data_IF_226209904833
#
_entry.id   IF_226209904833
#
_cell.length_a   1.000
_cell.length_b   1.000
_cell.length_c   1.000
_cell.angle_alpha   90.00
_cell.angle_beta   90.00
_cell.angle_gamma   90.00
#
_symmetry.space_group_name_H-M   'P 1'
#
loop_
_entity.id
_entity.type
_entity.pdbx_description
1 polymer ?
#
# COMPACT_ATOMS: atom_id res chain seq x y z
N UNK A 1 -40.24 -11.31 33.24
CA UNK A 1 -39.62 -11.27 31.77
C UNK A 1 -38.43 -12.00 32.71
N UNK A 2 -38.03 -13.65 31.74
CA UNK A 2 -36.83 -14.38 33.03
C UNK A 2 -35.52 -13.75 32.51
N UNK A 3 -35.09 -13.89 33.37
CA UNK A 3 -33.42 -13.10 33.03
C UNK A 3 -32.63 -14.59 32.30
N UNK A 4 -32.75 -15.71 32.21
CA UNK A 4 -32.09 -16.48 31.78
C UNK A 4 -32.86 -16.27 29.93
N UNK A 5 -33.78 -15.98 29.82
CA UNK A 5 -34.29 -15.74 28.37
C UNK A 5 -33.63 -14.38 27.86
N UNK A 6 -33.55 -13.14 28.61
CA UNK A 6 -32.63 -11.65 28.36
C UNK A 6 -31.34 -11.87 28.02
N UNK A 7 -30.53 -13.33 28.86
CA UNK A 7 -29.41 -13.44 28.43
C UNK A 7 -29.03 -14.21 27.26
N UNK A 8 -30.10 -15.50 26.75
CA UNK A 8 -29.78 -16.09 25.82
C UNK A 8 -29.91 -15.07 24.84
N UNK A 9 -30.82 -13.91 24.57
CA UNK A 9 -30.89 -12.84 23.60
C UNK A 9 -29.80 -12.05 23.23
N UNK A 10 -29.35 -11.75 24.19
CA UNK A 10 -28.17 -11.21 24.67
C UNK A 10 -26.96 -11.68 23.80
N UNK A 11 -26.77 -12.88 24.12
CA UNK A 11 -25.74 -13.85 23.81
C UNK A 11 -25.78 -14.20 21.90
N UNK A 12 -26.95 -14.42 21.52
CA UNK A 12 -27.10 -14.49 19.95
C UNK A 12 -26.85 -12.97 19.55
N UNK A 13 -27.79 -12.35 19.74
CA UNK A 13 -26.97 -10.48 19.15
C UNK A 13 -25.28 -10.39 19.22
N UNK A 14 -24.48 -10.81 20.47
CA UNK A 14 -22.99 -11.02 20.54
C UNK A 14 -22.61 -11.85 19.56
N UNK A 15 -22.72 -12.82 19.03
CA UNK A 15 -22.59 -13.93 18.22
C UNK A 15 -22.97 -13.31 16.86
N UNK A 16 -23.78 -13.36 16.78
CA UNK A 16 -24.27 -12.14 15.25
C UNK A 16 -23.23 -10.99 15.00
N UNK A 17 -23.35 -10.15 15.96
CA UNK A 17 -22.57 -9.09 15.71
C UNK A 17 -21.00 -9.28 15.67
N UNK A 18 -20.45 -10.73 16.52
CA UNK A 18 -18.76 -10.88 15.91
C UNK A 18 -19.06 -11.44 14.50
N UNK A 19 -19.31 -12.56 14.23
CA UNK A 19 -19.58 -12.54 12.87
C UNK A 19 -19.41 -11.99 11.54
N UNK A 20 -20.55 -10.81 12.00
CA UNK A 20 -20.45 -9.65 10.99
C UNK A 20 -18.81 -9.04 11.03
N UNK A 21 -18.79 -8.58 12.30
CA UNK A 21 -17.72 -7.80 12.27
C UNK A 21 -16.09 -9.04 11.55
N UNK A 22 -16.39 -9.92 11.97
CA UNK A 22 -15.16 -11.17 11.08
C UNK A 22 -15.65 -10.80 9.76
N UNK A 23 -16.64 -11.14 9.09
CA UNK A 23 -16.62 -10.97 7.55
C UNK A 23 -16.36 -9.49 7.19
N UNK A 24 -16.79 -8.54 7.48
CA UNK A 24 -16.59 -7.11 7.15
C UNK A 24 -14.73 -7.08 7.20
N UNK A 25 -14.04 -7.74 7.91
CA UNK A 25 -12.87 -7.27 8.24
C UNK A 25 -11.62 -8.47 7.09
N UNK A 26 -12.60 -9.84 6.97
CA UNK A 26 -12.10 -10.65 5.77
C UNK A 26 -11.80 -9.71 4.43
N UNK A 27 -13.65 -8.96 4.18
CA UNK A 27 -13.84 -8.37 3.14
C UNK A 27 -12.80 -7.01 2.88
N UNK A 28 -12.24 -6.61 3.93
CA UNK A 28 -11.60 -5.30 3.68
C UNK A 28 -10.30 -6.01 3.41
N UNK A 29 -9.75 -6.92 4.10
CA UNK A 29 -8.29 -7.52 3.24
C UNK A 29 -8.12 -7.81 2.01
N UNK A 30 -9.29 -8.60 2.18
CA UNK A 30 -9.58 -8.48 0.10
C UNK A 30 -9.47 -7.32 -0.81
N UNK A 31 -10.40 -6.76 -0.43
CA UNK A 31 -10.10 -5.35 -1.28
C UNK A 31 -8.81 -4.38 -1.13
N UNK A 32 -8.38 -4.73 -0.24
CA UNK A 32 -6.61 -3.99 0.18
C UNK A 32 -5.96 -4.77 -0.53
N UNK A 33 -5.90 -5.89 -0.74
CA UNK A 33 -4.96 -6.92 -1.45
C UNK A 33 -4.94 -6.31 -3.17
N UNK A 34 -6.80 -6.95 -3.51
CA UNK A 34 -6.82 -6.28 -4.80
C UNK A 34 -6.50 -5.08 -5.43
N UNK A 35 -6.76 -4.23 -4.73
CA UNK A 35 -6.53 -2.65 -5.24
C UNK A 35 -5.03 -2.57 -4.86
N UNK A 36 -4.21 -3.17 -4.31
CA UNK A 36 -2.56 -3.35 -4.60
C UNK A 36 -2.44 -3.66 -5.55
N UNK A 37 -2.93 -5.04 -5.98
CA UNK A 37 -2.60 -5.83 -7.16
C UNK A 37 -2.81 -4.94 -8.56
N UNK A 38 -3.98 -4.01 -8.60
CA UNK A 38 -4.63 -3.24 -9.61
C UNK A 38 -3.71 -2.06 -10.09
N UNK A 39 -3.06 -1.56 -8.52
CA UNK A 39 -1.75 -0.30 -8.51
C UNK A 39 -0.68 -0.78 -9.58
N UNK A 40 -0.19 -1.79 -8.92
CA UNK A 40 0.70 -2.26 -9.45
C UNK A 40 0.87 -2.83 -11.27
N UNK A 41 -0.44 -3.36 -11.49
CA UNK A 41 -1.03 -3.79 -12.66
C UNK A 41 -0.60 -2.59 -13.48
N UNK A 42 -1.40 -1.66 -12.95
CA UNK A 42 -1.28 0.21 -13.61
C UNK A 42 0.23 0.29 -13.33
N UNK A 43 1.06 0.36 -12.31
CA UNK A 43 2.54 0.85 -12.88
C UNK A 43 3.22 0.42 -14.01
N UNK A 44 2.87 -1.01 -13.36
CA UNK A 44 3.51 -2.11 -14.94
C UNK A 44 3.31 -1.51 -16.79
N UNK A 45 1.99 -1.47 -16.63
CA UNK A 45 1.21 -0.74 -18.03
C UNK A 45 2.38 0.42 -18.47
N UNK A 46 2.06 1.27 -17.15
CA UNK A 46 2.64 2.93 -17.19
C UNK A 46 4.14 2.46 -17.53
N UNK A 47 4.87 1.46 -17.39
CA UNK A 47 6.38 1.20 -17.20
C UNK A 47 6.93 0.09 -18.60
N UNK A 48 5.89 -0.17 -19.11
CA UNK A 48 5.92 -1.44 -20.45
C UNK A 48 7.06 -0.73 -21.52
N UNK A 49 6.57 0.45 -22.27
CA UNK A 49 7.64 1.00 -22.95
C UNK A 49 9.15 1.00 -22.80
N UNK A 50 9.17 1.19 -21.33
CA UNK A 50 10.51 0.91 -20.70
C UNK A 50 11.28 -0.50 -20.42
N UNK A 51 10.41 -1.57 -20.34
CA UNK A 51 10.79 -2.89 -20.20
C UNK A 51 10.86 -3.80 -21.33
N UNK A 52 9.79 -3.62 -22.27
CA UNK A 52 10.09 -4.06 -23.74
C UNK A 52 11.14 -3.49 -24.23
N UNK A 53 11.93 -2.37 -23.89
CA UNK A 53 13.14 -2.16 -24.50
C UNK A 53 14.36 -2.40 -23.22
N UNK A 54 14.82 -3.22 -22.58
CA UNK A 54 15.00 -3.13 -21.86
C UNK A 54 15.88 -2.91 -20.81
N UNK A 55 15.23 -1.13 -20.78
CA UNK A 55 15.68 -0.18 -19.78
C UNK A 55 15.67 0.09 -18.47
N UNK A 56 14.54 -1.02 -17.80
CA UNK A 56 14.62 -1.42 -16.47
C UNK A 56 13.62 -3.12 -16.62
N UNK A 57 13.97 -2.91 -15.18
CA UNK A 57 13.36 -4.19 -14.85
C UNK A 57 11.97 -4.48 -13.66
N UNK A 58 11.26 -4.87 -13.64
CA UNK A 58 10.13 -4.80 -12.52
C UNK A 58 9.99 -6.66 -11.91
N UNK A 59 9.81 -6.31 -10.50
CA UNK A 59 9.82 -7.40 -10.13
C UNK A 59 8.55 -7.37 -9.05
N UNK A 60 7.80 -8.84 -9.39
CA UNK A 60 6.97 -9.01 -7.86
C UNK A 60 7.11 -9.89 -6.81
N UNK A 61 7.16 -9.75 -5.89
CA UNK A 61 7.30 -10.54 -4.82
C UNK A 61 6.56 -11.08 -3.71
N UNK A 62 5.95 -11.88 -3.38
CA UNK A 62 4.98 -12.27 -2.17
C UNK A 62 5.48 -11.38 -0.72
N UNK A 63 4.40 -10.67 -1.04
CA UNK A 63 4.72 -9.55 0.69
C UNK A 63 3.79 -9.82 2.04
N UNK A 64 3.75 -9.95 2.89
CA UNK A 64 3.48 -9.94 4.05
C UNK A 64 3.70 -8.58 5.23
N UNK A 65 2.49 -8.02 4.74
CA UNK A 65 2.80 -6.42 5.83
C UNK A 65 2.27 -7.05 7.05
N UNK A 66 3.12 -6.50 8.57
CA UNK A 66 3.32 -6.86 9.62
C UNK A 66 3.06 -5.32 10.70
N UNK A 67 2.47 -5.65 11.69
CA UNK A 67 2.71 -4.73 12.63
C UNK A 67 2.33 -5.34 14.25
N UNK A 68 2.85 -4.21 15.01
CA UNK A 68 2.78 -4.74 16.42
C UNK A 68 1.10 -5.62 16.50
N UNK A 69 0.40 -5.17 16.15
CA UNK A 69 -1.02 -5.79 16.16
C UNK A 69 -1.45 -7.07 15.46
N UNK A 70 -0.58 -6.80 14.05
CA UNK A 70 -0.70 -7.79 13.42
C UNK A 70 0.89 -8.88 13.14
N UNK A 71 1.21 -9.42 13.69
CA UNK A 71 2.51 -10.28 13.56
C UNK A 71 2.34 -10.98 12.59
N UNK A 72 3.92 -11.63 12.13
CA UNK A 72 3.80 -12.16 10.80
C UNK A 72 3.45 -13.15 10.73
N UNK A 73 2.85 -14.47 11.69
CA UNK A 73 2.49 -15.34 11.32
C UNK A 73 0.69 -15.57 11.40
N UNK A 74 0.48 -14.19 11.85
CA UNK A 74 -0.70 -14.27 11.86
C UNK A 74 -1.59 -13.15 11.23
N UNK A 75 -0.55 -12.66 10.45
CA UNK A 75 -1.20 -11.24 9.55
C UNK A 75 -1.94 -11.50 7.95
N UNK A 76 -3.09 -10.82 8.48
CA UNK A 76 -4.27 -11.40 7.16
C UNK A 76 -3.90 -10.27 5.95
N UNK A 77 -2.98 -9.64 6.09
CA UNK A 77 -2.39 -8.34 5.34
C UNK A 77 -1.25 -9.34 4.25
N UNK A 78 -1.97 -10.59 2.94
CA UNK A 78 -0.94 -10.53 2.41
C UNK A 78 -1.26 -10.05 1.25
N UNK A 79 -0.21 -9.53 0.04
CA UNK A 79 -0.38 -8.98 -0.97
C UNK A 79 1.23 -9.64 -1.27
N UNK A 80 1.76 -8.46 -2.56
CA UNK A 80 3.30 -8.84 -2.89
C UNK A 80 3.54 -7.30 -2.86
N UNK A 81 4.99 -7.04 -2.73
CA UNK A 81 5.61 -5.92 -3.05
C UNK A 81 6.31 -5.92 -4.63
N UNK A 82 6.46 -4.55 -4.94
CA UNK A 82 6.99 -4.23 -6.38
C UNK A 82 8.46 -3.51 -6.39
N UNK A 83 9.33 -4.32 -6.69
CA UNK A 83 10.78 -3.57 -7.33
C UNK A 83 10.54 -3.03 -8.55
N UNK A 84 11.16 -1.86 -8.95
CA UNK A 84 11.49 -1.29 -10.30
C UNK A 84 13.51 -1.01 -10.11
N UNK A 85 13.94 -1.95 -11.36
CA UNK A 85 15.22 -1.58 -11.23
C UNK A 85 16.12 -1.22 -12.37
N UNK A 86 16.10 0.62 -12.00
CA UNK A 86 16.36 1.19 -13.68
C UNK A 86 17.99 1.96 -13.02
N UNK A 87 18.74 2.21 -13.98
CA UNK A 87 20.27 2.49 -14.48
C UNK A 87 20.90 1.97 -12.70
N UNK A 88 20.81 0.97 -12.13
CA UNK A 88 21.64 0.01 -11.21
C UNK A 88 20.99 0.88 -10.19
N UNK A 89 19.90 1.62 -9.72
CA UNK A 89 19.55 1.55 -8.85
C UNK A 89 18.19 0.68 -8.46
N UNK A 90 17.26 0.58 -6.82
CA UNK A 90 16.46 -0.30 -6.95
C UNK A 90 15.40 0.99 -6.35
N UNK A 91 14.10 0.80 -6.73
CA UNK A 91 13.13 1.48 -5.94
C UNK A 91 12.07 0.41 -5.08
N UNK A 92 11.96 0.57 -4.21
CA UNK A 92 10.32 -0.75 -3.72
C UNK A 92 9.22 0.13 -3.03
N UNK A 93 8.12 -0.67 -3.71
CA UNK A 93 6.94 -0.41 -3.30
C UNK A 93 6.40 -1.37 -2.41
N UNK A 94 6.38 -1.07 -0.89
CA UNK A 94 5.96 -2.04 0.00
C UNK A 94 4.83 -1.93 0.75
N UNK A 95 4.08 -2.35 0.98
CA UNK A 95 2.30 -2.59 1.11
C UNK A 95 2.76 -2.35 3.20
N UNK A 96 1.85 -1.63 3.61
CA UNK A 96 1.74 -1.46 5.14
C UNK A 96 0.64 -2.22 5.72
N UNK A 97 0.26 -2.49 6.75
CA UNK A 97 -0.89 -3.28 7.25
C UNK A 97 -1.64 -1.37 7.09
N UNK A 98 -3.37 -1.86 6.77
CA UNK A 98 -4.09 -1.29 6.06
C UNK A 98 -4.28 0.00 7.78
N UNK A 99 -4.18 1.11 7.48
CA UNK A 99 -4.35 2.15 8.54
C UNK A 99 -6.00 2.65 8.91
N UNK A 100 -5.98 3.26 9.88
CA UNK A 100 -7.14 3.91 10.25
C UNK A 100 -8.44 3.85 9.42
N UNK A 101 -9.04 3.94 9.25
CA UNK A 101 -10.30 4.02 8.26
C UNK A 101 -10.12 3.25 7.54
N UNK A 102 -9.59 2.47 7.08
CA UNK A 102 -9.45 1.19 5.72
C UNK A 102 -8.07 2.03 4.60
N UNK A 103 -7.43 2.83 5.27
CA UNK A 103 -6.83 3.52 4.78
C UNK A 103 -5.65 2.44 4.31
N UNK A 104 -5.17 2.67 2.81
CA UNK A 104 -3.80 2.12 2.58
C UNK A 104 -2.87 2.51 2.13
N UNK A 105 -1.69 2.46 2.17
CA UNK A 105 -0.67 2.83 2.22
C UNK A 105 0.62 2.31 2.01
N UNK A 106 1.66 2.61 0.69
CA UNK A 106 2.36 1.37 0.56
C UNK A 106 3.35 2.43 0.86
N UNK A 107 4.79 2.00 1.12
CA UNK A 107 6.02 3.10 1.52
C UNK A 107 6.81 2.61 0.12
N UNK A 108 7.50 3.40 -0.05
CA UNK A 108 8.31 3.73 -1.35
C UNK A 108 9.62 4.19 -0.74
N UNK A 109 10.68 2.92 -1.27
CA UNK A 109 11.89 3.04 -0.39
C UNK A 109 13.09 3.27 -1.92
N UNK A 110 14.25 3.36 -1.67
CA UNK A 110 14.87 4.10 -2.84
C UNK A 110 14.98 5.26 -3.72
N UNK A 111 14.23 6.09 -3.32
CA UNK A 111 13.99 7.42 -4.28
C UNK A 111 14.10 8.86 -2.69
N UNK A 112 14.65 8.17 -1.47
CA UNK A 112 15.22 9.60 -0.99
C UNK A 112 16.32 10.01 -0.55
N UNK A 113 16.34 11.73 -0.98
CA UNK A 113 17.75 11.83 -0.70
C UNK A 113 17.90 12.64 0.37
N UNK A 114 17.06 13.04 1.50
CA UNK A 114 16.64 13.56 2.39
C UNK A 114 16.91 13.03 3.56
N UNK A 115 17.90 13.13 4.74
CA UNK A 115 18.13 12.29 5.77
C UNK A 115 16.77 11.64 6.34
N UNK A 116 15.58 12.73 6.48
CA UNK A 116 14.49 12.37 7.34
C UNK A 116 13.28 12.65 6.47
N UNK A 117 13.50 12.28 5.18
CA UNK A 117 12.32 12.37 3.95
C UNK A 117 11.59 10.97 4.16
N UNK A 118 10.38 10.83 4.38
CA UNK A 118 9.52 9.54 3.60
C UNK A 118 8.66 9.94 2.38
N UNK A 119 8.21 8.61 1.92
CA UNK A 119 7.44 8.81 0.49
C UNK A 119 6.56 7.66 0.92
N UNK A 120 5.46 7.51 0.16
CA UNK A 120 4.80 6.73 0.37
C UNK A 120 3.65 6.77 -0.87
N UNK A 121 3.22 5.89 -1.42
CA UNK A 121 1.77 6.13 -2.20
C UNK A 121 0.53 5.80 -0.96
N UNK A 122 -0.25 6.65 -0.79
CA UNK A 122 -1.77 6.60 -0.03
C UNK A 122 -2.73 6.28 -0.87
N UNK A 123 -3.95 5.81 -0.34
CA UNK A 123 -5.52 6.17 -0.77
C UNK A 123 -6.34 6.10 0.41
N UNK A 124 -6.92 6.96 0.85
CA UNK A 124 -7.67 7.22 1.72
C UNK A 124 -8.82 6.97 2.08
N UNK A 125 -9.51 6.55 1.10
CA UNK A 125 -10.89 5.71 0.81
C UNK A 125 -10.88 4.88 0.12
N UNK A 126 -11.31 3.47 0.00
CA UNK A 126 -11.73 2.60 -0.56
C UNK A 126 -11.46 2.58 -2.37
N UNK A 127 -12.49 3.53 -2.74
CA UNK A 127 -12.91 3.87 -4.07
C UNK A 127 -12.06 5.04 -4.34
N UNK A 128 -10.92 5.24 -3.62
CA UNK A 128 -10.41 7.10 -3.65
C UNK A 128 -9.27 6.88 -5.11
N UNK A 129 -8.48 7.79 -5.53
CA UNK A 129 -7.37 8.09 -6.35
C UNK A 129 -6.32 7.48 -5.39
N UNK A 130 -5.30 6.75 -6.31
CA UNK A 130 -3.68 6.93 -5.42
C UNK A 130 -2.75 8.50 -5.25
N UNK A 131 -2.88 8.68 -4.11
CA UNK A 131 -1.38 9.75 -4.07
C UNK A 131 -0.24 9.89 -3.74
N UNK A 132 0.85 10.22 -4.35
CA UNK A 132 1.80 10.32 -3.44
C UNK A 132 2.32 11.32 -2.80
N UNK A 133 2.51 10.74 -1.60
CA UNK A 133 2.62 11.86 -0.49
C UNK A 133 4.15 11.80 0.41
N UNK A 134 4.36 12.82 0.10
CA UNK A 134 6.07 13.40 0.64
C UNK A 134 6.16 13.73 2.01
N UNK A 135 6.59 13.18 3.18
CA UNK A 135 6.79 13.83 4.40
C UNK A 135 8.55 14.26 4.54
N UNK A 136 8.41 15.46 5.12
CA UNK A 136 9.87 15.99 5.30
C UNK A 136 9.44 15.90 7.17
N UNK A 137 8.90 15.73 7.75
CA UNK A 137 9.02 15.80 9.47
C UNK A 137 8.65 17.12 9.80
N UNK A 138 8.57 18.17 9.27
CA UNK A 138 8.28 19.47 9.87
C UNK A 138 7.16 20.60 9.37
N UNK A 139 6.51 20.08 8.07
CA UNK A 139 5.71 20.32 6.92
C UNK A 139 4.44 19.69 7.11
N UNK A 140 3.16 19.99 6.35
CA UNK A 140 2.31 19.90 5.79
C UNK A 140 3.21 18.83 4.85
N UNK A 141 2.75 17.58 4.63
CA UNK A 141 2.91 16.60 3.77
C UNK A 141 2.94 16.77 2.11
N UNK A 142 3.52 16.86 1.65
CA UNK A 142 3.34 17.09 0.32
C UNK A 142 2.69 15.78 -0.75
N UNK A 143 1.45 16.17 -1.32
CA UNK A 143 0.30 15.21 -1.76
C UNK A 143 -0.40 15.63 -3.15
N UNK A 144 0.32 14.74 -4.60
CA UNK A 144 0.09 14.99 -5.72
C UNK A 144 -0.66 13.60 -6.34
N UNK A 145 -1.60 13.79 -7.11
CA UNK A 145 -2.60 12.84 -7.93
C UNK A 145 -1.17 11.72 -7.90
N UNK A 146 -1.13 10.43 -8.03
CA UNK A 146 -0.79 9.29 -8.68
C UNK A 146 -0.66 9.19 -10.01
N UNK A 147 0.01 9.48 -10.90
CA UNK A 147 -0.39 8.82 -12.58
C UNK A 147 1.35 8.70 -13.39
N UNK A 148 0.81 8.51 -14.49
CA UNK A 148 1.62 8.00 -15.07
C UNK A 148 3.12 9.15 -15.58
N UNK A 149 2.59 10.18 -16.07
CA UNK A 149 3.34 11.31 -15.96
C UNK A 149 4.18 11.89 -14.68
N UNK A 150 3.98 11.78 -13.78
CA UNK A 150 3.85 12.10 -12.07
C UNK A 150 5.09 11.02 -12.02
N UNK A 151 4.60 9.74 -11.84
CA UNK A 151 5.52 8.66 -11.25
C UNK A 151 6.85 8.28 -12.59
N UNK A 152 6.72 8.69 -13.71
CA UNK A 152 7.85 8.74 -14.28
C UNK A 152 8.83 9.94 -13.96
N UNK A 153 8.35 10.93 -13.87
CA UNK A 153 8.92 12.01 -13.35
C UNK A 153 10.02 12.10 -12.16
N UNK A 154 9.30 11.02 -11.22
CA UNK A 154 10.13 10.27 -10.03
C UNK A 154 11.02 9.35 -9.99
N UNK A 155 10.73 8.65 -10.88
CA UNK A 155 11.95 7.74 -11.22
C UNK A 155 13.15 8.57 -12.49
N UNK A 156 12.68 9.22 -12.80
CA UNK A 156 13.55 10.62 -13.65
C UNK A 156 14.78 10.77 -12.46
N UNK A 157 14.48 10.83 -11.03
CA UNK A 157 15.30 11.64 -10.30
C UNK A 157 16.35 10.63 -9.83
N UNK A 158 16.32 9.35 -10.56
CA UNK A 158 17.36 8.19 -10.19
C UNK A 158 18.36 8.45 -10.95
N UNK A 159 18.34 8.83 -12.40
CA UNK A 159 19.17 8.56 -13.29
C UNK A 159 20.36 10.02 -12.54
N UNK A 160 21.67 9.27 -12.97
CA UNK A 160 22.68 10.34 -12.31
C UNK A 160 22.74 11.49 -13.24
N UNK A 161 23.04 12.86 -13.05
CA UNK A 161 22.72 13.46 -13.92
C UNK A 161 24.43 13.77 -14.32
N UNK A 162 24.70 13.69 -15.49
CA UNK A 162 25.85 13.57 -15.88
C UNK A 162 26.61 15.14 -14.94
N UNK A 163 27.56 14.81 -14.86
CA UNK A 163 28.43 15.88 -14.26
C UNK A 163 29.52 15.91 -15.24
N UNK A 164 29.50 17.07 -16.19
CA UNK A 164 30.24 17.45 -17.34
C UNK A 164 31.32 18.15 -16.24
#
# INVERSE_FOLDING_TARGET
MDEVQQLADMLQQHAATQQRQQQAFKDQCQHWRDSIQALFAQIETWLAPLTERQLLVIERTPWVATSSTYPSDHSPFISESLAIILAQRRVELVPQVMGQGGAMVIAVAGLTSDRHGSISIVKDSADGAWFWRKDRGTKEAESSQLDAHFFAQQLQGLIPKSRD
#
